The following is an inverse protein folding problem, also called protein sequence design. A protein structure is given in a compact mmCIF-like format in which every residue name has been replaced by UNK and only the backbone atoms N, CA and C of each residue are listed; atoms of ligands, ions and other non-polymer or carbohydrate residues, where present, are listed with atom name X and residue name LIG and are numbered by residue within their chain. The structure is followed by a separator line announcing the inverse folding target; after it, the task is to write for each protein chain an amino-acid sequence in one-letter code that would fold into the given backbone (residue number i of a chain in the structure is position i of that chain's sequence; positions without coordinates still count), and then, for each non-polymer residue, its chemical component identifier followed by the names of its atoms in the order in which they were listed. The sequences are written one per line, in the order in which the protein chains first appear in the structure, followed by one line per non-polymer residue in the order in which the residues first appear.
data_IF_017925619859
#
_entry.id   IF_017925619859
#
_cell.length_a   1.000
_cell.length_b   1.000
_cell.length_c   1.000
_cell.angle_alpha   90.00
_cell.angle_beta   90.00
_cell.angle_gamma   90.00
#
_symmetry.space_group_name_H-M   'P 1'
#
loop_
_entity.id
_entity.type
_entity.pdbx_description
1 polymer ?
#
# COMPACT_ATOMS: atom_id res chain seq x y z
N UNK A 1 3.87 -9.91 24.70
CA UNK A 1 3.13 -8.91 23.82
C UNK A 1 2.89 -9.30 22.29
N UNK A 2 1.67 -9.06 21.60
CA UNK A 2 1.43 -8.90 20.60
C UNK A 2 1.42 -7.90 19.75
N UNK A 3 1.72 -7.64 18.41
CA UNK A 3 0.87 -6.47 17.75
C UNK A 3 0.77 -6.97 16.58
N UNK A 4 -0.19 -6.82 15.82
CA UNK A 4 -0.87 -7.02 14.54
C UNK A 4 -1.11 -5.98 13.59
N UNK A 5 0.00 -6.13 12.41
CA UNK A 5 0.25 -4.84 11.70
C UNK A 5 -0.49 -5.13 10.33
N UNK A 6 -1.39 -4.63 9.81
CA UNK A 6 -1.46 -4.37 8.23
C UNK A 6 -0.82 -3.67 7.24
N UNK A 7 -0.53 -4.52 5.93
CA UNK A 7 0.18 -3.69 4.74
C UNK A 7 -0.36 -3.68 3.56
N UNK A 8 -0.20 -2.79 2.83
CA UNK A 8 -0.25 -3.28 1.71
C UNK A 8 0.87 -3.96 0.75
N UNK A 9 0.86 -4.97 -0.21
CA UNK A 9 1.87 -5.52 -0.75
C UNK A 9 3.09 -4.89 -1.18
N UNK A 10 2.78 -3.72 -1.74
CA UNK A 10 3.99 -3.09 -2.35
C UNK A 10 4.88 -2.69 -1.44
N UNK A 11 4.59 -2.65 0.28
CA UNK A 11 5.34 -1.95 1.16
C UNK A 11 5.74 -3.05 2.25
N UNK A 12 5.34 -4.26 1.75
CA UNK A 12 5.39 -5.65 2.55
C UNK A 12 6.30 -6.27 1.67
N UNK A 13 6.83 -5.63 0.01
CA UNK A 13 7.68 -6.35 -0.98
C UNK A 13 9.02 -5.27 -0.66
N UNK A 14 8.76 -4.21 -0.07
CA UNK A 14 10.09 -2.96 0.22
C UNK A 14 9.89 -2.32 1.90
N UNK A 15 11.21 -2.08 2.49
CA UNK A 15 11.27 -1.54 3.35
C UNK A 15 10.88 -2.44 5.03
N UNK A 16 9.57 -2.44 4.83
CA UNK A 16 8.57 -3.71 5.92
C UNK A 16 9.68 -4.20 6.60
N UNK A 17 10.60 -5.33 6.01
CA UNK A 17 11.01 -6.15 6.16
C UNK A 17 12.15 -5.94 6.85
N UNK A 18 12.94 -5.19 7.01
CA UNK A 18 14.01 -4.32 7.57
C UNK A 18 14.13 -3.71 8.77
N UNK A 19 12.90 -2.94 8.54
CA UNK A 19 11.69 -2.11 9.56
C UNK A 19 11.58 -3.43 10.83
N UNK A 20 10.99 -4.52 10.21
CA UNK A 20 10.18 -5.66 11.44
C UNK A 20 11.78 -6.38 12.28
N UNK A 21 12.83 -6.51 11.46
CA UNK A 21 13.86 -7.11 11.88
C UNK A 21 14.71 -5.85 13.28
N UNK A 22 14.57 -4.87 12.46
CA UNK A 22 14.96 -3.78 13.82
C UNK A 22 14.18 -4.05 14.94
N UNK A 23 12.88 -3.85 14.76
CA UNK A 23 12.05 -4.27 15.86
C UNK A 23 11.93 -5.35 16.81
N UNK A 24 11.77 -6.81 15.78
CA UNK A 24 12.34 -7.80 16.80
C UNK A 24 13.72 -8.19 17.47
N UNK A 25 14.83 -7.17 16.92
CA UNK A 25 16.18 -7.22 17.61
C UNK A 25 15.79 -6.51 19.00
N UNK A 26 14.80 -5.52 18.95
CA UNK A 26 14.88 -4.53 20.26
C UNK A 26 13.78 -4.85 21.04
N UNK A 27 12.48 -5.35 20.61
CA UNK A 27 11.55 -6.07 21.21
C UNK A 27 11.54 -7.50 21.01
N UNK A 28 12.06 -8.47 21.78
CA UNK A 28 12.24 -10.16 21.19
C UNK A 28 11.05 -10.73 21.84
N UNK A 29 10.43 -10.31 22.94
CA UNK A 29 9.09 -10.77 23.55
C UNK A 29 8.07 -10.84 22.74
N UNK A 30 7.87 -9.56 21.76
CA UNK A 30 6.96 -9.15 21.38
C UNK A 30 6.90 -9.82 20.06
N UNK A 31 5.74 -10.61 19.50
CA UNK A 31 5.19 -11.76 18.67
C UNK A 31 4.45 -11.01 17.59
N UNK A 32 4.92 -10.47 16.36
CA UNK A 32 4.44 -9.80 15.48
C UNK A 32 3.09 -10.52 14.45
N UNK A 33 2.67 -10.08 14.19
CA UNK A 33 1.33 -10.82 13.41
C UNK A 33 1.43 -9.84 12.17
N UNK A 34 1.66 -10.01 11.19
CA UNK A 34 1.42 -9.22 9.43
C UNK A 34 0.14 -10.22 8.81
N UNK A 35 -0.35 -8.59 8.13
CA UNK A 35 -1.51 -8.96 7.36
C UNK A 35 -1.44 -8.31 6.24
N UNK A 36 -0.97 -9.04 5.12
CA UNK A 36 -1.14 -8.41 3.90
C UNK A 36 -2.51 -8.40 3.61
N UNK A 37 -3.09 -7.20 2.65
CA UNK A 37 -4.07 -7.16 2.10
C UNK A 37 -4.21 -5.62 1.37
N UNK A 38 -5.60 -5.45 0.68
CA UNK A 38 -6.21 -4.52 0.30
C UNK A 38 -6.32 -2.92 1.31
N UNK A 39 -5.95 -2.09 0.93
CA UNK A 39 -6.31 -0.66 1.91
C UNK A 39 -7.58 -0.92 2.31
N UNK A 40 -8.55 -1.16 1.99
CA UNK A 40 -9.83 -1.00 2.05
C UNK A 40 -10.33 -2.28 3.17
N UNK A 41 -9.79 -3.40 2.72
CA UNK A 41 -9.71 -4.49 3.48
C UNK A 41 -8.80 -4.42 5.12
N UNK A 42 -8.16 -3.63 5.09
CA UNK A 42 -6.92 -3.48 5.98
C UNK A 42 -7.58 -2.39 6.92
N UNK A 43 -8.29 -1.19 6.19
CA UNK A 43 -8.75 -0.12 7.01
C UNK A 43 -10.18 -0.69 7.73
N UNK A 44 -11.17 -1.43 7.36
CA UNK A 44 -12.23 -2.30 8.18
C UNK A 44 -11.62 -3.01 9.04
N UNK A 45 -10.36 -4.15 9.34
CA UNK A 45 -9.65 -4.43 10.05
C UNK A 45 -9.16 -3.73 11.22
N UNK A 46 -8.61 -2.89 10.69
CA UNK A 46 -8.13 -2.01 11.69
C UNK A 46 -9.37 -0.88 12.74
N UNK A 47 -10.79 -0.77 12.35
CA UNK A 47 -11.53 0.09 12.94
C UNK A 47 -12.05 -1.51 13.53
N UNK A 48 -11.96 -2.47 13.03
CA UNK A 48 -12.63 -3.80 13.82
C UNK A 48 -11.47 -3.81 15.25
N UNK A 49 -10.33 -3.43 15.49
CA UNK A 49 -10.18 -3.65 15.91
C UNK A 49 -9.12 -5.05 16.33
N UNK A 50 -8.72 -5.56 14.72
CA UNK A 50 -7.89 -6.82 14.67
C UNK A 50 -6.46 -6.30 14.30
N UNK A 51 -6.49 -5.03 13.89
CA UNK A 51 -4.72 -4.61 13.82
C UNK A 51 -5.22 -3.66 14.73
N UNK A 52 -3.56 -3.43 14.85
CA UNK A 52 -2.90 -2.26 15.99
C UNK A 52 -2.57 -1.53 15.18
N UNK A 53 -1.88 -1.61 13.83
CA UNK A 53 -1.75 -0.85 12.95
C UNK A 53 -1.99 -1.21 11.33
N UNK A 54 -2.03 0.09 10.52
CA UNK A 54 -2.18 -0.68 9.23
C UNK A 54 -1.40 0.36 8.46
N UNK A 55 -0.70 -0.02 7.60
CA UNK A 55 -0.16 0.92 6.49
C UNK A 55 -0.81 0.68 5.18
N UNK A 56 -1.71 1.88 4.66
CA UNK A 56 -2.24 1.80 3.76
C UNK A 56 -1.76 2.77 2.57
N UNK A 57 -2.78 2.50 1.49
CA UNK A 57 -3.45 3.97 0.34
C UNK A 57 -4.13 4.02 0.58
N UNK A 58 -4.39 5.68 0.85
CA UNK A 58 -5.74 6.26 0.49
C UNK A 58 -5.81 7.67 -0.23
N UNK A 59 -6.67 7.90 -0.68
CA UNK A 59 -7.69 8.67 -1.96
C UNK A 59 -7.25 10.32 -1.20
N UNK A 60 -7.88 10.20 0.41
CA UNK A 60 -8.51 11.68 0.76
C UNK A 60 -7.61 10.62 2.51
N UNK A 61 -7.23 11.92 2.98
CA UNK A 61 -6.83 11.64 4.49
C UNK A 61 -7.99 11.40 5.61
N UNK A 62 -7.45 10.86 6.59
CA UNK A 62 -7.87 10.37 7.29
C UNK A 62 -7.74 10.85 9.31
N UNK A 63 -8.93 10.75 9.69
CA UNK A 63 -8.52 11.15 11.57
C UNK A 63 -7.50 10.23 12.26
N UNK A 64 -7.82 9.12 11.82
CA UNK A 64 -6.59 8.55 12.27
C UNK A 64 -5.14 7.97 11.86
N UNK A 65 -5.01 8.76 10.88
CA UNK A 65 -3.37 8.81 10.12
C UNK A 65 -2.65 9.48 11.20
N UNK A 66 -1.84 8.62 11.64
CA UNK A 66 -0.15 9.17 12.61
C UNK A 66 0.50 9.40 11.53
N UNK A 67 0.78 9.33 10.26
CA UNK A 67 2.25 9.77 9.47
C UNK A 67 1.66 9.24 8.08
N UNK A 68 1.92 10.51 7.25
CA UNK A 68 2.16 10.06 5.97
C UNK A 68 2.98 9.87 4.79
N UNK A 69 3.34 9.18 4.15
CA UNK A 69 4.40 8.90 3.05
C UNK A 69 3.99 9.84 1.83
N UNK A 70 4.55 10.47 1.32
CA UNK A 70 3.88 10.83 -0.60
C UNK A 70 4.85 10.87 -1.51
N UNK A 71 5.12 9.81 -2.60
CA UNK A 71 5.56 9.30 -3.26
C UNK A 71 5.03 9.72 -4.58
N UNK A 72 5.92 10.72 -5.78
CA UNK A 72 5.14 10.60 -7.02
C UNK A 72 4.38 9.04 -7.94
N UNK A 73 3.56 9.61 -8.04
CA UNK A 73 2.67 8.54 -9.37
C UNK A 73 3.55 9.04 -10.78
N UNK A 74 3.82 7.59 -11.13
CA UNK A 74 4.52 7.49 -12.50
C UNK A 74 4.10 7.24 -13.73
N UNK A 75 3.87 7.54 -14.69
CA UNK A 75 3.96 6.32 -16.21
C UNK A 75 5.04 5.97 -16.88
N UNK A 76 4.84 4.78 -16.52
CA UNK A 76 5.77 3.81 -17.22
C UNK A 76 5.49 2.97 -18.38
N UNK A 77 6.32 2.87 -19.27
CA UNK A 77 6.10 2.10 -20.43
C UNK A 77 7.32 1.27 -20.98
N UNK A 78 7.20 0.21 -22.18
CA UNK A 78 8.04 -0.41 -22.50
C UNK A 78 9.46 0.83 -22.97
N UNK A 79 10.48 -0.17 -22.65
CA UNK A 79 12.02 0.50 -23.50
C UNK A 79 11.71 0.72 -24.85
N UNK A 80 11.05 -0.13 -25.52
CA UNK A 80 10.77 -0.32 -26.99
C UNK A 80 9.55 0.85 -27.19
N UNK A 81 9.07 1.53 -26.24
CA UNK A 81 8.43 2.49 -26.90
C UNK A 81 6.55 1.81 -26.80
N UNK A 82 5.42 2.95 -27.13
CA UNK A 82 4.27 3.06 -26.95
C UNK A 82 4.02 2.10 -28.27
N UNK A 83 3.02 0.99 -28.42
CA UNK A 83 2.85 0.36 -29.78
C UNK A 83 1.19 1.47 -30.20
N UNK A 84 1.25 2.69 -29.35
CA UNK A 84 -0.30 3.53 -29.81
C UNK A 84 -0.32 4.19 -30.65
N UNK A 85 -1.20 4.68 -31.32
CA UNK A 85 -1.62 5.80 -32.43
C UNK A 85 -1.71 6.96 -31.18
N UNK A 86 -1.09 8.00 -31.51
CA UNK A 86 -1.30 9.31 -30.49
C UNK A 86 -3.02 9.67 -30.28
N UNK A 87 -3.60 9.40 -30.49
CA UNK A 87 -4.98 9.91 -29.76
C UNK A 87 -5.49 8.97 -28.79
N UNK A 88 -5.01 7.67 -28.51
CA UNK A 88 -5.64 7.27 -27.00
C UNK A 88 -4.16 6.38 -26.62
N UNK A 89 -4.14 6.28 -25.32
CA UNK A 89 -2.97 5.73 -24.80
C UNK A 89 -3.97 4.46 -23.77
N UNK A 90 -3.26 2.99 -24.32
CA UNK A 90 -3.64 1.55 -23.77
C UNK A 90 -3.13 1.74 -22.28
N UNK A 91 -3.90 1.73 -21.22
CA UNK A 91 -3.72 1.49 -20.14
C UNK A 91 -3.82 0.06 -19.48
N UNK A 92 -2.61 -0.25 -18.71
CA UNK A 92 -2.54 -1.91 -18.59
C UNK A 92 -2.93 -1.36 -16.94
N UNK A 93 -4.31 -2.11 -16.48
CA UNK A 93 -4.75 -1.08 -14.82
C UNK A 93 -4.93 -2.50 -13.90
N UNK A 94 -4.92 -2.41 -13.31
CA UNK A 94 -5.25 -3.81 -11.91
C UNK A 94 -7.04 -3.82 -11.14
N UNK A 95 -7.74 -4.75 -11.14
CA UNK A 95 -8.62 -4.68 -11.10
C UNK A 95 -9.43 -3.49 -10.20
N UNK A 96 -10.50 -3.43 -10.03
CA UNK A 96 -11.18 -2.47 -9.57
C UNK A 96 -11.68 -3.22 -8.42
N UNK A 97 -12.02 -2.08 -7.04
CA UNK A 97 -11.90 -1.33 -6.69
C UNK A 97 -10.24 -0.90 -6.39
N UNK A 98 -9.35 0.15 -7.10
CA UNK A 98 -8.31 0.16 -7.30
C UNK A 98 -8.06 1.86 -6.98
N UNK A 99 -7.10 2.82 -6.38
CA UNK A 99 -6.38 4.01 -6.20
C UNK A 99 -5.63 4.45 -7.63
N UNK A 100 -4.91 3.65 -8.18
CA UNK A 100 -4.13 3.42 -9.10
C UNK A 100 -4.59 3.43 -10.29
N UNK A 101 -5.87 3.24 -10.57
CA UNK A 101 -6.16 2.67 -11.55
C UNK A 101 -7.38 3.84 -11.75
N UNK A 102 -8.14 4.22 -10.67
CA UNK A 102 -9.16 5.36 -10.78
C UNK A 102 -8.23 7.01 -10.76
N UNK A 103 -6.84 7.34 -10.33
CA UNK A 103 -5.85 8.28 -10.79
C UNK A 103 -5.52 8.10 -12.22
N UNK A 104 -4.97 7.01 -12.76
CA UNK A 104 -4.69 6.96 -13.72
C UNK A 104 -5.63 7.10 -15.15
N UNK A 105 -7.20 6.92 -14.87
CA UNK A 105 -7.75 7.31 -15.73
C UNK A 105 -8.88 9.03 -15.57
N UNK A 106 -8.26 9.19 -14.40
CA UNK A 106 -8.77 11.06 -14.15
C UNK A 106 -7.81 11.49 -14.73
N UNK A 107 -6.47 11.08 -15.23
CA UNK A 107 -5.22 11.71 -15.51
C UNK A 107 -5.81 12.77 -16.73
#
# INVERSE_FOLDING_TARGET
GRIAIGTTQDFADRGLPDLLRAFAASHPRVRIELRVGRSAELGQALQAAQLDLAITMRQAPSADEVAVISEPMLWLCSQKGLAAREEEVPLALLDPHCGFREAALAA
#
